data_IF_351649368672
#
_entry.id   IF_351649368672
#
_cell.length_a   1.000
_cell.length_b   1.000
_cell.length_c   1.000
_cell.angle_alpha   90.00
_cell.angle_beta   90.00
_cell.angle_gamma   90.00
#
_symmetry.space_group_name_H-M   'P 1'
#
loop_
_entity.id
_entity.type
_entity.pdbx_description
1 polymer ?
#
# COMPACT_ATOMS: atom_id res chain seq x y z
N UNK A 1 4.06 11.08 0.70
CA UNK A 1 2.85 10.00 1.16
C UNK A 1 2.41 8.73 0.85
N UNK A 2 2.89 7.62 1.06
CA UNK A 2 1.96 6.16 0.49
C UNK A 2 0.88 6.37 -0.79
N UNK A 3 0.65 6.46 -1.31
CA UNK A 3 -0.61 6.48 -2.30
C UNK A 3 -1.64 4.56 -2.50
N UNK A 4 -2.18 4.24 -1.57
CA UNK A 4 -2.33 2.69 -1.06
C UNK A 4 -3.92 2.27 -1.83
N UNK A 5 -4.04 1.51 -2.71
CA UNK A 5 -5.22 0.27 -3.28
C UNK A 5 -4.32 -1.41 -2.15
N UNK A 6 -5.76 -1.28 -1.54
CA UNK A 6 -6.03 -3.12 -1.80
C UNK A 6 -7.41 -2.91 -1.02
N UNK A 7 -8.12 -3.69 -0.24
CA UNK A 7 -9.16 -4.31 0.75
C UNK A 7 -8.80 -4.64 1.42
N UNK A 8 -8.03 -4.41 2.51
CA UNK A 8 -7.65 -4.02 4.21
C UNK A 8 -8.20 -3.03 4.16
N UNK A 9 -8.03 -3.09 5.64
CA UNK A 9 -8.49 -1.92 6.40
C UNK A 9 -7.15 -1.21 6.94
N UNK A 10 -6.40 -0.38 6.30
CA UNK A 10 -5.21 0.21 6.48
C UNK A 10 -5.26 0.70 8.44
N UNK A 11 -6.56 1.01 8.67
CA UNK A 11 -6.68 1.76 9.99
C UNK A 11 -6.28 1.29 11.25
N UNK A 12 -6.71 -0.19 10.91
CA UNK A 12 -5.80 -1.37 11.90
C UNK A 12 -4.24 -1.02 12.07
N UNK A 13 -3.56 -0.89 11.25
CA UNK A 13 -1.84 -0.91 11.07
C UNK A 13 -1.21 0.71 10.88
N UNK A 14 -1.87 1.61 10.20
CA UNK A 14 -1.42 2.87 9.87
C UNK A 14 -2.62 4.06 10.69
N UNK A 15 -2.19 4.76 11.14
CA UNK A 15 -3.09 6.09 11.71
C UNK A 15 -3.44 6.92 10.17
N UNK A 16 -4.45 7.43 9.58
CA UNK A 16 -5.17 7.70 8.65
C UNK A 16 -3.94 9.20 8.15
N UNK A 17 -3.36 9.85 8.97
CA UNK A 17 -2.52 10.67 8.18
C UNK A 17 -1.41 10.21 7.98
N UNK A 18 -1.39 8.53 7.81
CA UNK A 18 -0.24 8.08 7.16
C UNK A 18 -0.18 7.56 5.39
N UNK A 19 -1.24 8.08 4.90
CA UNK A 19 -1.31 7.10 3.60
C UNK A 19 -2.50 7.76 2.68
N UNK A 20 -2.55 7.64 1.80
CA UNK A 20 -4.06 8.27 0.62
C UNK A 20 -4.12 6.99 0.35
N UNK A 21 -5.75 6.44 0.41
CA UNK A 21 -6.25 5.51 0.13
C UNK A 21 -7.15 5.57 -1.18
N UNK A 22 -6.52 4.98 -2.00
CA UNK A 22 -7.32 5.17 -3.67
C UNK A 22 -9.07 4.74 -3.46
N UNK A 23 -9.40 4.02 -2.75
CA UNK A 23 -10.43 3.25 -2.59
C UNK A 23 -11.47 4.62 -1.99
N UNK A 24 -11.02 5.44 -1.38
CA UNK A 24 -11.51 6.80 -0.80
C UNK A 24 -12.44 7.52 -2.07
N UNK A 25 -11.83 7.55 -3.39
CA UNK A 25 -12.17 8.26 -4.63
C UNK A 25 -13.33 7.47 -5.25
N UNK A 26 -14.16 8.29 -5.92
CA UNK A 26 -15.26 7.60 -6.91
C UNK A 26 -14.51 7.52 -8.44
N UNK A 27 -13.06 8.23 -8.61
CA UNK A 27 -12.92 8.26 -9.94
C UNK A 27 -11.23 8.38 -9.50
N UNK A 28 -10.30 7.74 -10.57
CA UNK A 28 -9.29 8.17 -11.32
C UNK A 28 -8.78 9.60 -11.18
N UNK A 29 -10.06 10.25 -11.78
CA UNK A 29 -9.72 11.81 -12.15
C UNK A 29 -9.76 12.08 -10.86
N UNK A 30 -10.73 12.25 -9.69
CA UNK A 30 -10.86 12.54 -8.67
C UNK A 30 -9.38 12.66 -7.63
N UNK A 31 -8.72 11.03 -7.67
CA UNK A 31 -8.05 10.86 -6.92
C UNK A 31 -6.50 11.78 -7.69
N UNK A 32 -6.30 11.91 -9.00
CA UNK A 32 -5.51 12.87 -9.85
C UNK A 32 -5.35 14.45 -9.85
N UNK A 33 -6.55 14.81 -9.21
CA UNK A 33 -6.85 15.92 -8.98
C UNK A 33 -5.97 16.13 -7.85
N UNK A 34 -7.09 15.44 -6.37
CA UNK A 34 -6.90 15.32 -5.17
C UNK A 34 -4.70 15.37 -4.78
N UNK A 35 -4.40 14.88 -5.64
CA UNK A 35 -2.84 14.51 -5.77
C UNK A 35 -1.84 15.35 -5.79
N UNK A 36 -2.21 16.30 -7.04
CA UNK A 36 -2.28 17.53 -7.57
C UNK A 36 -2.46 18.20 -6.78
N UNK A 37 -3.16 18.40 -5.99
CA UNK A 37 -3.99 20.12 -5.33
C UNK A 37 -2.49 19.52 -3.69
N UNK A 38 -2.85 18.26 -3.32
CA UNK A 38 -1.90 17.31 -2.56
C UNK A 38 -0.39 18.39 -2.53
N UNK A 39 0.22 17.96 -3.69
CA UNK A 39 1.30 18.39 -4.16
C UNK A 39 1.86 19.57 -4.06
N UNK A 40 1.12 20.85 -4.35
CA UNK A 40 0.94 22.24 -4.30
C UNK A 40 0.79 23.00 -2.90
N UNK A 41 -0.26 21.67 -2.30
CA UNK A 41 -0.74 22.72 -0.66
C UNK A 41 0.68 22.31 0.16
N UNK A 42 1.47 22.65 0.87
CA UNK A 42 2.45 22.33 1.69
C UNK A 42 1.81 21.87 2.68
N UNK A 43 0.82 22.79 3.59
CA UNK A 43 0.23 22.31 4.92
C UNK A 43 -0.78 20.79 4.87
N UNK A 44 -1.69 20.81 3.70
CA UNK A 44 -2.09 19.84 3.45
C UNK A 44 -0.76 18.01 3.23
N UNK A 45 0.33 18.50 2.50
CA UNK A 45 1.38 17.50 2.54
C UNK A 45 1.87 17.02 3.91
N UNK A 46 2.62 18.23 4.71
CA UNK A 46 3.01 17.59 6.01
C UNK A 46 1.87 17.47 6.92
N UNK A 47 0.67 17.77 6.52
CA UNK A 47 -0.65 17.12 7.79
C UNK A 47 -0.31 15.46 7.11
N UNK A 48 0.21 15.09 6.42
CA UNK A 48 0.28 13.24 6.44
C UNK A 48 1.50 12.89 7.10
N UNK A 49 2.62 13.74 8.09
CA UNK A 49 3.54 13.05 8.64
C UNK A 49 2.91 13.54 10.31
N UNK A 50 1.78 13.59 10.58
CA UNK A 50 1.37 14.45 12.08
C UNK A 50 1.59 12.72 12.76
N UNK A 51 1.50 12.02 12.68
CA UNK A 51 1.63 10.33 12.94
C UNK A 51 2.59 10.18 13.25
N UNK A 52 3.85 10.70 13.00
CA UNK A 52 5.14 11.04 13.53
C UNK A 52 5.44 10.93 14.47
N UNK A 53 4.53 12.12 15.30
CA UNK A 53 4.49 12.53 16.76
C UNK A 53 3.84 11.81 17.73
N UNK A 54 3.17 11.03 17.52
CA UNK A 54 2.34 10.28 18.11
C UNK A 54 3.11 8.10 18.26
N UNK A 55 3.40 7.96 17.14
CA UNK A 55 4.21 7.01 16.47
C UNK A 55 5.44 6.87 16.43
N UNK A 56 5.95 5.58 17.75
CA UNK A 56 7.37 5.22 17.11
C UNK A 56 7.25 4.02 16.93
N UNK A 57 8.35 3.87 15.75
CA UNK A 57 8.28 2.38 14.55
C UNK A 57 9.50 1.33 16.05
N UNK A 58 8.55 0.86 16.71
CA UNK A 58 9.25 -0.01 17.61
C UNK A 58 10.47 -1.15 16.84
N UNK A 59 11.79 -0.52 17.00
CA UNK A 59 13.09 -1.11 16.85
C UNK A 59 12.86 -2.84 16.80
N UNK A 60 11.90 -3.88 17.56
CA UNK A 60 12.08 -4.93 17.83
C UNK A 60 11.82 -6.09 16.62
N UNK A 61 11.98 -5.67 15.32
CA UNK A 61 11.61 -6.91 14.20
C UNK A 61 12.98 -6.94 13.48
N UNK A 62 13.79 -7.77 14.30
CA UNK A 62 14.99 -8.36 13.93
C UNK A 62 14.90 -9.47 12.61
N UNK A 63 13.33 -9.68 12.49
CA UNK A 63 13.08 -10.39 11.27
C UNK A 63 11.94 -9.29 10.94
N UNK A 64 12.34 -8.90 9.32
CA UNK A 64 11.39 -8.34 8.74
C UNK A 64 11.00 -9.30 7.91
N UNK A 65 9.10 -9.12 7.64
CA UNK A 65 8.60 -10.34 6.02
C UNK A 65 9.57 -10.02 5.42
N UNK A 66 10.76 -9.03 5.25
CA UNK A 66 11.27 -9.40 3.64
C UNK A 66 12.29 -10.22 3.91
N UNK A 67 12.75 -10.92 5.14
CA UNK A 67 13.63 -11.89 4.71
C UNK A 67 12.92 -13.16 4.75
N UNK A 68 11.58 -13.00 4.82
CA UNK A 68 11.13 -14.76 4.11
C UNK A 68 10.56 -14.60 2.51
N UNK A 69 10.43 -13.26 2.08
CA UNK A 69 10.31 -12.61 0.65
C UNK A 69 11.79 -13.14 0.10
N UNK A 70 12.56 -12.49 0.50
CA UNK A 70 13.92 -12.44 -0.01
C UNK A 70 14.21 -14.04 0.03
N UNK A 71 13.85 -14.96 0.60
CA UNK A 71 14.00 -16.44 0.79
C UNK A 71 13.20 -17.33 -0.89
N UNK A 72 12.17 -17.06 -0.58
CA UNK A 72 11.18 -17.19 -1.48
C UNK A 72 11.97 -16.43 -3.06
N UNK A 73 12.40 -15.38 -3.32
CA UNK A 73 12.57 -15.17 -4.40
C UNK A 73 13.83 -15.42 -4.69
N UNK A 74 14.84 -15.85 -4.12
CA UNK A 74 15.79 -16.97 -4.17
C UNK A 74 15.39 -18.24 -4.32
N UNK A 75 14.84 -19.27 -4.04
CA UNK A 75 14.34 -20.67 -3.82
C UNK A 75 13.03 -20.58 -4.94
N UNK A 76 12.20 -19.80 -5.34
CA UNK A 76 11.76 -19.84 -6.13
C UNK A 76 11.94 -19.20 -8.13
N UNK A 77 12.60 -19.99 -8.52
CA UNK A 77 12.90 -19.64 -9.81
C UNK A 77 12.14 -19.28 -10.93
N UNK A 78 10.38 -19.30 -10.62
CA UNK A 78 9.67 -18.95 -11.43
C UNK A 78 9.06 -17.73 -12.04
N UNK A 79 8.98 -17.50 -12.90
CA UNK A 79 9.06 -15.56 -12.81
C UNK A 79 7.19 -16.09 -12.70
N UNK A 80 6.20 -15.02 -11.94
CA UNK A 80 4.95 -14.61 -12.24
C UNK A 80 4.98 -13.49 -13.14
N UNK A 81 4.59 -14.07 -14.57
CA UNK A 81 3.88 -12.82 -15.52
C UNK A 81 2.50 -13.00 -15.61
N UNK A 82 2.30 -11.53 -15.12
CA UNK A 82 0.74 -11.40 -15.10
C UNK A 82 0.71 -10.63 -16.16
N UNK A 83 -0.18 -11.66 -17.65
CA UNK A 83 -0.72 -10.78 -18.37
C UNK A 83 -1.36 -10.42 -18.83
N UNK A 84 -2.40 -9.63 -17.86
CA UNK A 84 -3.64 -8.59 -17.44
C UNK A 84 -3.91 -8.21 -16.15
N UNK A 85 -3.11 -7.38 -15.77
CA UNK A 85 -3.31 -6.79 -14.22
C UNK A 85 -4.52 -6.40 -13.97
N UNK A 86 -5.34 -6.10 -14.63
CA UNK A 86 -6.95 -5.52 -14.36
C UNK A 86 -7.28 -6.79 -13.95
N UNK A 87 -7.93 -7.71 -14.41
CA UNK A 87 -8.24 -8.74 -14.89
C UNK A 87 -7.51 -10.18 -13.22
N UNK A 88 -6.17 -9.73 -13.14
CA UNK A 88 -5.68 -10.61 -11.93
C UNK A 88 -5.79 -10.10 -10.39
N UNK A 89 -6.21 -8.25 -10.86
CA UNK A 89 -6.68 -7.40 -9.64
C UNK A 89 -8.12 -7.49 -9.46
N UNK A 90 -9.16 -7.41 -10.49
CA UNK A 90 -10.52 -7.18 -9.77
C UNK A 90 -11.13 -8.16 -10.20
N UNK A 91 -10.51 -9.25 -11.14
CA UNK A 91 -11.60 -10.63 -11.91
C UNK A 91 -11.19 -11.91 -10.53
N UNK A 92 -10.63 -11.71 -9.22
CA UNK A 92 -10.93 -12.30 -8.72
C UNK A 92 -9.30 -13.32 -8.34
N UNK A 93 -8.11 -12.90 -9.18
CA UNK A 93 -6.94 -13.84 -8.99
C UNK A 93 -6.01 -13.19 -7.82
N UNK A 94 -5.89 -11.93 -7.39
CA UNK A 94 -5.65 -11.61 -6.32
C UNK A 94 -6.41 -11.99 -5.09
N UNK A 95 -7.93 -11.44 -5.49
CA UNK A 95 -8.88 -11.54 -4.18
C UNK A 95 -9.18 -12.79 -3.62
N UNK A 96 -9.18 -14.08 -4.18
CA UNK A 96 -9.16 -15.30 -3.64
C UNK A 96 -7.95 -15.25 -2.97
N UNK A 97 -8.03 -15.23 -1.51
CA UNK A 97 -6.67 -15.05 -1.06
C UNK A 97 -6.34 -16.65 -1.52
N UNK A 98 -5.02 -16.58 -2.68
CA UNK A 98 -4.29 -17.85 -2.41
C UNK A 98 -3.04 -17.77 -1.30
N UNK A 99 -3.40 -18.31 -0.84
CA UNK A 99 -2.48 -19.14 0.20
C UNK A 99 -1.39 -19.61 -0.45
N UNK A 100 -0.61 -18.86 -0.51
CA UNK A 100 0.76 -19.00 -1.37
C UNK A 100 1.52 -20.21 -1.12
N UNK A 101 1.88 -21.68 -1.36
CA UNK A 101 2.42 -22.55 -0.58
C UNK A 101 3.53 -21.96 -0.32
#
# INVERSE_FOLDING_TARGET
VPVVLGRTNYSYFIPSSGYIDTNQFSTMSSLARYLNETRYDKEKYLSYFSWKKDYVWGLSQFFTPFCDLCVRLHLDSKPNIIGNIHKWWFDGSCQAGHVLP
#
